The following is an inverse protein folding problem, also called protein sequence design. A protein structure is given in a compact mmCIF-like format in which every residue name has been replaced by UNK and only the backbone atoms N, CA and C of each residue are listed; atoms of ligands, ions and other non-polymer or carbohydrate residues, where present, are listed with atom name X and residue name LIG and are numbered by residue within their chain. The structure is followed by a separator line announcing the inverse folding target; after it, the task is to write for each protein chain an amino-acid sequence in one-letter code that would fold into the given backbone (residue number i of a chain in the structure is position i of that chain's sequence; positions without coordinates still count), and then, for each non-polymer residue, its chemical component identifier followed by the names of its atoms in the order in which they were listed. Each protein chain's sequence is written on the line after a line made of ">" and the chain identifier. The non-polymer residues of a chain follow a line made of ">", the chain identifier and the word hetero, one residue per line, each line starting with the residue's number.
data_IF_271809648926
#
_entry.id   IF_271809648926
#
_cell.length_a   1.000
_cell.length_b   1.000
_cell.length_c   1.000
_cell.angle_alpha   90.00
_cell.angle_beta   90.00
_cell.angle_gamma   90.00
#
_symmetry.space_group_name_H-M   'P 1'
#
loop_
_entity.id
_entity.type
_entity.pdbx_description
1 polymer ?
#
# COMPACT_ATOMS: atom_id res chain seq x y z
N UNK A 1 -8.67 33.31 -8.20
CA UNK A 1 -6.48 32.88 -7.80
C UNK A 1 -6.86 32.11 -8.85
N UNK A 2 -5.88 32.37 -9.75
CA UNK A 2 -4.92 31.70 -10.71
C UNK A 2 -4.22 30.50 -10.23
N UNK A 3 -4.92 29.66 -10.48
CA UNK A 3 -3.55 28.19 -10.44
C UNK A 3 -2.96 28.22 -11.41
N UNK A 4 -1.56 28.77 -11.25
CA UNK A 4 -0.92 28.43 -11.76
C UNK A 4 -0.53 26.67 -12.26
N UNK A 5 -1.08 26.20 -13.34
CA UNK A 5 -0.73 25.00 -14.31
C UNK A 5 0.67 24.50 -13.91
N UNK A 6 1.22 24.40 -12.57
CA UNK A 6 2.70 24.07 -12.27
C UNK A 6 3.19 22.84 -14.28
N UNK A 7 3.93 22.87 -14.53
CA UNK A 7 4.29 22.39 -15.70
C UNK A 7 4.42 20.53 -15.42
N UNK A 8 4.13 20.35 -16.92
CA UNK A 8 4.11 18.57 -16.40
C UNK A 8 5.35 18.37 -16.11
N UNK A 9 5.42 17.16 -15.58
CA UNK A 9 7.25 16.71 -15.24
C UNK A 9 7.08 14.87 -16.11
N UNK A 10 8.10 14.85 -16.05
CA UNK A 10 9.15 13.35 -16.41
C UNK A 10 8.65 12.48 -15.21
N UNK A 11 8.10 11.48 -15.06
CA UNK A 11 8.23 10.91 -13.74
C UNK A 11 8.57 9.42 -14.02
N UNK A 12 9.81 8.94 -13.30
CA UNK A 12 9.73 7.55 -13.09
C UNK A 12 8.91 6.69 -11.95
N UNK A 13 8.41 5.74 -12.60
CA UNK A 13 7.26 5.00 -11.88
C UNK A 13 8.04 3.93 -11.72
N UNK A 14 7.42 3.61 -10.27
CA UNK A 14 8.10 1.89 -9.48
C UNK A 14 6.56 1.48 -9.15
N UNK A 15 6.71 -0.19 -9.57
CA UNK A 15 5.38 -0.58 -9.09
C UNK A 15 4.26 -0.52 -9.80
N UNK A 16 4.28 -0.29 -11.20
CA UNK A 16 2.96 0.66 -12.20
C UNK A 16 1.81 -0.70 -11.87
N UNK A 17 2.69 -2.12 -12.47
CA UNK A 17 1.89 -3.16 -12.51
C UNK A 17 0.88 -3.68 -11.32
N UNK A 18 1.30 -3.03 -9.90
CA UNK A 18 0.34 -3.30 -9.18
C UNK A 18 -1.31 -2.57 -9.17
N UNK A 19 -1.89 -2.59 -7.89
CA UNK A 19 -3.60 -2.32 -8.21
C UNK A 19 -3.16 -0.71 -8.01
N UNK A 20 -2.60 -0.13 -6.79
CA UNK A 20 -2.12 1.37 -6.49
C UNK A 20 -1.29 1.94 -7.71
N UNK A 21 -0.08 1.06 -8.45
CA UNK A 21 0.52 1.50 -8.89
C UNK A 21 0.12 1.95 -10.98
N UNK A 22 -1.09 1.12 -10.87
CA UNK A 22 -2.42 1.11 -12.32
C UNK A 22 -3.01 2.46 -11.84
N UNK A 23 -3.36 2.78 -10.68
CA UNK A 23 -4.30 3.70 -10.59
C UNK A 23 -3.18 5.51 -10.45
N UNK A 24 -1.93 5.08 -9.78
CA UNK A 24 -1.20 6.07 -9.91
C UNK A 24 -0.68 6.94 -11.06
N UNK A 25 -0.55 5.83 -12.08
CA UNK A 25 0.05 6.00 -13.42
C UNK A 25 -1.62 6.65 -14.41
N UNK A 26 -2.68 6.00 -13.90
CA UNK A 26 -3.64 7.22 -14.57
C UNK A 26 -3.98 8.35 -14.26
N UNK A 27 -3.58 8.57 -12.93
CA UNK A 27 -3.66 10.04 -12.06
C UNK A 27 -2.75 10.47 -12.32
N UNK A 28 -1.11 10.47 -13.13
CA UNK A 28 -0.24 10.95 -13.53
C UNK A 28 -0.40 11.63 -14.67
N UNK A 29 -1.03 10.41 -15.44
CA UNK A 29 -1.44 11.07 -17.03
C UNK A 29 -2.34 12.18 -16.87
N UNK A 30 -3.24 11.81 -16.54
CA UNK A 30 -4.32 12.76 -16.35
C UNK A 30 -4.10 14.43 -15.69
N UNK A 31 -3.34 14.40 -14.92
CA UNK A 31 -2.47 15.58 -14.50
C UNK A 31 -1.33 16.10 -15.18
N UNK A 32 -0.95 15.36 -16.53
CA UNK A 32 -0.19 15.71 -18.36
C UNK A 32 0.91 15.19 -18.04
N UNK A 33 1.45 14.55 -16.82
CA UNK A 33 2.68 14.02 -16.91
C UNK A 33 3.02 13.28 -17.55
N UNK A 34 4.59 13.38 -18.06
CA UNK A 34 4.96 12.03 -19.03
C UNK A 34 5.67 11.08 -18.17
N UNK A 35 5.22 9.30 -18.36
CA UNK A 35 5.43 8.92 -17.44
C UNK A 35 6.44 7.52 -18.12
N UNK A 36 7.50 6.91 -17.50
CA UNK A 36 8.26 6.17 -17.76
C UNK A 36 8.27 5.02 -16.56
N UNK A 37 7.56 3.84 -17.13
CA UNK A 37 7.08 2.64 -16.11
C UNK A 37 8.54 2.08 -16.09
N UNK A 38 9.21 1.42 -14.91
CA UNK A 38 10.01 0.48 -15.17
C UNK A 38 9.57 -1.08 -14.07
N UNK A 39 9.23 -1.93 -14.97
CA UNK A 39 8.63 -2.98 -14.72
C UNK A 39 9.49 -4.16 -14.80
N UNK A 40 9.12 -5.14 -13.86
CA UNK A 40 10.01 -6.49 -13.91
C UNK A 40 10.27 -6.95 -15.26
N UNK A 41 11.29 -8.28 -15.56
CA UNK A 41 11.41 -8.32 -16.51
C UNK A 41 10.20 -9.15 -16.90
N UNK A 42 9.99 -9.91 -17.36
CA UNK A 42 8.71 -10.78 -18.16
C UNK A 42 7.32 -10.51 -17.43
N UNK A 43 6.96 -8.99 -17.23
CA UNK A 43 5.88 -8.73 -16.41
C UNK A 43 5.30 -8.43 -18.02
N UNK A 44 3.68 -9.18 -17.99
CA UNK A 44 2.67 -8.32 -19.17
C UNK A 44 2.45 -6.55 -18.81
N UNK A 45 2.66 -5.82 -20.15
CA UNK A 45 2.77 -4.27 -19.88
C UNK A 45 1.29 -4.25 -20.40
N UNK A 46 0.64 -5.13 -20.89
CA UNK A 46 -1.30 -4.76 -21.06
C UNK A 46 -2.09 -4.49 -20.23
N UNK A 47 -1.42 -4.23 -19.18
CA UNK A 47 -2.41 -4.04 -17.57
C UNK A 47 -2.32 -2.41 -17.19
N UNK A 48 -1.22 -1.69 -18.16
CA UNK A 48 -0.89 -0.56 -18.17
C UNK A 48 -1.54 0.35 -19.13
N UNK A 49 -1.84 1.45 -18.79
CA UNK A 49 -2.61 2.73 -19.77
C UNK A 49 -1.81 2.88 -21.15
N UNK A 50 -2.31 3.31 -22.27
CA UNK A 50 -1.80 3.92 -23.06
C UNK A 50 -1.06 5.22 -22.89
N UNK A 51 0.41 5.57 -23.85
CA UNK A 51 0.62 6.95 -23.39
C UNK A 51 1.74 6.99 -22.80
N UNK A 52 2.27 5.28 -21.59
CA UNK A 52 3.54 5.75 -21.17
C UNK A 52 4.54 4.74 -21.64
N UNK A 53 5.54 5.23 -21.30
CA UNK A 53 7.02 4.43 -21.89
C UNK A 53 6.92 3.50 -20.68
N UNK A 54 7.73 2.21 -21.12
CA UNK A 54 7.56 0.96 -20.03
C UNK A 54 8.90 0.39 -20.49
N UNK A 55 10.06 0.46 -19.82
CA UNK A 55 11.12 -0.33 -19.81
C UNK A 55 10.88 -1.44 -18.56
N UNK A 56 11.68 -2.83 -19.58
CA UNK A 56 12.46 -3.84 -18.53
C UNK A 56 13.19 -3.37 -17.33
N UNK A 57 13.26 -3.62 -15.73
CA UNK A 57 14.19 -3.38 -15.41
C UNK A 57 14.59 -4.48 -13.66
N UNK A 58 15.45 -4.78 -14.05
CA UNK A 58 15.31 -5.99 -12.32
C UNK A 58 16.09 -4.94 -11.73
N UNK A 59 14.86 -4.37 -10.57
CA UNK A 59 15.30 -3.31 -9.71
C UNK A 59 16.10 -3.50 -8.61
N UNK A 60 16.52 -4.24 -8.07
CA UNK A 60 17.69 -5.20 -7.07
C UNK A 60 19.08 -4.61 -8.18
N UNK A 61 19.35 -5.05 -9.45
CA UNK A 61 20.68 -4.38 -10.17
C UNK A 61 20.78 -2.98 -10.32
N UNK A 62 21.92 -2.34 -10.22
CA UNK A 62 22.12 -0.89 -10.77
C UNK A 62 22.08 -0.85 -12.00
N UNK A 63 23.18 -1.55 -12.69
CA UNK A 63 23.15 -1.78 -13.76
C UNK A 63 21.88 -1.71 -14.93
N UNK A 64 21.05 -2.60 -14.58
CA UNK A 64 19.66 -3.17 -15.16
C UNK A 64 18.57 -1.37 -14.92
N UNK A 65 18.63 -0.72 -13.51
CA UNK A 65 18.57 0.70 -13.59
C UNK A 65 18.90 1.29 -14.66
N UNK A 66 20.37 1.94 -14.82
CA UNK A 66 21.05 2.25 -15.39
C UNK A 66 20.66 2.11 -16.96
N UNK A 67 20.28 1.37 -17.44
CA UNK A 67 20.42 1.07 -18.99
C UNK A 67 18.58 1.37 -18.93
N UNK A 68 17.84 0.88 -18.23
CA UNK A 68 16.27 1.44 -18.05
C UNK A 68 16.33 2.71 -18.45
N UNK A 69 16.94 3.37 -17.68
CA UNK A 69 16.84 5.00 -17.19
C UNK A 69 17.31 5.59 -18.65
N UNK A 70 18.39 5.22 -19.26
CA UNK A 70 19.20 5.17 -20.85
C UNK A 70 19.50 7.00 -20.29
N UNK A 71 19.46 7.78 -21.40
CA UNK A 71 20.59 8.84 -21.32
C UNK A 71 18.90 10.08 -20.96
N UNK A 72 18.18 10.09 -20.20
CA UNK A 72 17.29 10.43 -20.12
C UNK A 72 17.10 11.31 -19.12
N UNK A 73 16.62 12.70 -19.17
CA UNK A 73 16.35 13.21 -17.54
C UNK A 73 14.86 13.82 -17.17
N UNK A 74 14.62 13.48 -15.67
CA UNK A 74 13.69 13.50 -14.90
C UNK A 74 13.27 14.77 -13.85
N UNK A 75 12.24 14.61 -13.67
CA UNK A 75 11.85 15.63 -12.80
C UNK A 75 11.48 14.66 -11.18
N UNK A 76 11.11 13.77 -11.15
CA UNK A 76 10.69 12.85 -10.11
C UNK A 76 10.50 11.13 -9.92
N UNK A 77 10.73 10.69 -9.22
CA UNK A 77 10.48 9.71 -9.00
C UNK A 77 8.80 9.53 -8.34
N UNK A 78 8.02 8.21 -8.75
CA UNK A 78 7.22 8.03 -8.19
C UNK A 78 6.69 6.62 -7.64
N UNK A 79 6.65 5.94 -6.61
CA UNK A 79 7.44 4.73 -6.06
C UNK A 79 6.33 3.88 -5.40
N UNK A 80 5.29 3.24 -5.84
CA UNK A 80 4.00 2.09 -5.35
C UNK A 80 4.65 0.69 -5.34
N UNK A 81 6.22 0.57 -5.07
CA UNK A 81 6.71 -0.06 -5.37
C UNK A 81 6.84 -1.50 -3.76
N UNK A 82 6.46 -2.27 -3.21
CA UNK A 82 6.81 -3.71 -2.09
C UNK A 82 7.30 -4.40 -1.99
N UNK A 83 7.70 -5.22 -1.33
CA UNK A 83 8.06 -6.52 -1.15
C UNK A 83 6.82 -7.37 -1.70
N UNK A 84 6.83 -8.32 -2.46
CA UNK A 84 5.51 -9.69 -2.84
C UNK A 84 5.12 -10.27 -0.97
N UNK A 85 6.20 -10.62 -0.13
CA UNK A 85 5.65 -11.51 0.54
C UNK A 85 5.89 -11.05 1.82
N UNK A 86 6.72 -10.13 2.24
CA UNK A 86 6.99 -9.88 3.59
C UNK A 86 8.46 -10.01 4.41
N UNK A 87 8.46 -11.56 3.58
CA UNK A 87 9.55 -11.96 4.01
C UNK A 87 11.14 -11.13 4.56
N UNK A 88 11.56 -11.57 5.51
CA UNK A 88 12.72 -10.18 5.18
C UNK A 88 13.43 -10.15 4.56
N UNK A 89 14.05 -11.45 3.91
CA UNK A 89 15.03 -11.45 2.19
C UNK A 89 14.28 -10.11 1.36
N UNK A 90 13.12 -10.51 1.26
CA UNK A 90 12.67 -9.70 0.31
C UNK A 90 11.91 -8.43 0.49
N UNK A 91 11.96 -8.00 1.92
CA UNK A 91 11.32 -7.05 2.42
C UNK A 91 13.02 -5.92 2.46
N UNK A 92 13.73 -6.42 2.93
CA UNK A 92 15.17 -6.06 2.94
C UNK A 92 15.90 -5.40 1.44
N UNK A 93 15.20 -6.22 0.20
CA UNK A 93 15.95 -6.47 -0.87
C UNK A 93 15.48 -5.14 -1.66
N UNK A 94 13.85 -5.55 -1.41
CA UNK A 94 12.77 -4.59 -2.25
C UNK A 94 12.44 -3.19 -1.70
N UNK A 95 11.77 -3.14 -0.27
CA UNK A 95 11.72 -1.79 0.54
C UNK A 95 12.33 -1.19 1.03
N UNK A 96 14.27 -1.63 0.75
CA UNK A 96 15.45 -0.53 1.12
C UNK A 96 16.16 -0.86 0.17
N UNK A 97 17.21 -1.97 -0.14
CA UNK A 97 18.11 -1.38 -1.35
C UNK A 97 17.65 -1.28 -2.55
N UNK A 98 16.52 -1.80 -3.37
CA UNK A 98 15.94 -1.65 -4.57
C UNK A 98 15.82 0.35 -4.58
N UNK A 99 14.90 0.22 -3.45
CA UNK A 99 14.67 1.96 -3.62
C UNK A 99 15.84 2.88 -3.27
N UNK A 100 17.20 2.35 -2.70
CA UNK A 100 18.29 3.28 -2.20
C UNK A 100 19.14 3.23 -3.93
N UNK A 101 19.21 2.43 -4.49
CA UNK A 101 19.52 1.95 -5.94
C UNK A 101 18.59 3.11 -6.59
N UNK A 102 17.62 2.88 -6.90
CA UNK A 102 16.57 3.82 -7.47
C UNK A 102 16.76 5.43 -6.95
N UNK A 103 17.04 5.72 -5.66
CA UNK A 103 17.17 7.01 -5.55
C UNK A 103 18.41 7.92 -5.72
N UNK A 104 19.50 6.67 -6.11
CA UNK A 104 20.62 7.37 -6.63
C UNK A 104 20.62 7.33 -8.10
N UNK A 105 20.43 6.32 -8.50
CA UNK A 105 20.13 6.65 -10.00
C UNK A 105 19.25 7.83 -10.26
N UNK A 106 17.93 8.21 -10.07
CA UNK A 106 16.89 9.27 -10.42
C UNK A 106 17.76 10.66 -9.98
N UNK A 107 18.80 11.00 -8.98
CA UNK A 107 19.46 11.64 -8.53
C UNK A 107 20.51 11.93 -9.85
N UNK A 108 21.37 11.04 -10.30
CA UNK A 108 21.70 11.01 -11.44
C UNK A 108 21.42 11.60 -12.31
N UNK A 109 20.22 11.51 -12.60
CA UNK A 109 19.23 11.86 -13.83
C UNK A 109 18.83 12.91 -13.60
N UNK A 110 18.89 13.80 -12.36
CA UNK A 110 18.32 14.92 -12.30
C UNK A 110 17.08 15.35 -11.65
N UNK A 111 16.36 13.85 -11.21
CA UNK A 111 15.56 14.21 -10.47
C UNK A 111 15.64 14.85 -9.09
N UNK A 112 14.73 15.80 -8.85
CA UNK A 112 14.92 16.91 -7.11
C UNK A 112 13.28 16.30 -6.13
N UNK A 113 12.66 15.41 -6.91
CA UNK A 113 11.78 15.06 -6.30
C UNK A 113 11.31 13.63 -6.18
N UNK A 114 10.90 13.08 -4.78
CA UNK A 114 10.43 11.59 -4.57
C UNK A 114 9.00 11.22 -4.19
N UNK A 115 8.30 10.73 -4.62
CA UNK A 115 7.40 10.45 -3.62
C UNK A 115 6.99 8.88 -3.84
N UNK A 116 6.74 8.55 -2.36
CA UNK A 116 6.84 7.00 -1.70
C UNK A 116 5.60 6.84 -1.34
N UNK A 117 5.11 5.69 -1.85
CA UNK A 117 4.00 5.01 -1.11
C UNK A 117 4.59 4.35 0.03
N UNK A 118 4.27 4.50 0.82
CA UNK A 118 4.83 3.71 2.55
C UNK A 118 3.28 3.24 2.69
N UNK A 119 3.21 2.95 4.17
CA UNK A 119 2.56 2.27 4.92
C UNK A 119 2.03 2.97 6.71
N UNK A 120 1.05 3.10 6.72
CA UNK A 120 0.83 3.56 8.06
C UNK A 120 1.21 2.69 9.28
N UNK A 121 0.75 1.84 8.89
CA UNK A 121 1.38 0.23 9.91
C UNK A 121 3.32 0.49 10.64
N UNK A 122 4.01 1.31 9.60
CA UNK A 122 5.47 1.67 10.17
C UNK A 122 5.22 2.40 11.27
N UNK A 123 4.31 3.25 12.32
CA UNK A 123 4.11 4.18 13.49
C UNK A 123 4.43 3.05 14.17
N UNK A 124 4.15 1.80 14.24
CA UNK A 124 4.75 0.37 14.90
C UNK A 124 5.70 -0.65 14.80
N UNK A 125 6.70 -0.41 14.62
CA UNK A 125 7.21 -1.52 13.66
C UNK A 125 7.42 -2.63 14.74
N UNK A 126 6.92 -3.75 14.20
CA UNK A 126 7.17 -4.80 15.09
C UNK A 126 7.34 -6.34 13.60
N UNK A 127 7.60 -5.86 12.79
CA UNK A 127 8.00 -6.76 11.38
C UNK A 127 9.18 -6.89 10.76
N UNK A 128 9.78 -7.44 9.80
CA UNK A 128 10.78 -6.82 9.10
C UNK A 128 10.35 -6.11 7.75
N UNK A 129 9.45 -5.94 7.12
CA UNK A 129 9.39 -5.49 6.14
C UNK A 129 8.80 -3.47 6.56
N UNK A 130 8.36 -3.50 8.01
CA UNK A 130 8.03 -1.84 8.11
C UNK A 130 9.23 -1.54 9.15
N UNK A 131 10.49 -2.05 8.89
CA UNK A 131 11.83 -1.73 9.26
C UNK A 131 12.58 -1.72 7.96
N UNK A 132 12.51 -2.83 7.02
CA UNK A 132 12.94 -2.13 5.94
C UNK A 132 12.37 -0.71 5.41
N UNK A 133 11.00 -0.93 5.45
CA UNK A 133 10.19 1.00 5.02
C UNK A 133 10.79 2.00 5.51
N UNK A 134 10.75 1.87 7.06
CA UNK A 134 11.55 2.85 7.97
C UNK A 134 13.16 2.98 7.54
N UNK A 135 13.60 2.49 7.58
CA UNK A 135 15.40 2.29 6.95
C UNK A 135 15.37 3.23 5.54
N UNK A 136 14.49 2.64 4.28
CA UNK A 136 14.29 3.69 3.42
C UNK A 136 13.73 5.04 3.46
N UNK A 137 13.10 5.47 4.54
CA UNK A 137 12.24 6.58 4.57
C UNK A 137 13.20 7.47 5.39
N UNK A 138 14.31 6.91 6.58
CA UNK A 138 15.09 7.83 6.86
C UNK A 138 16.41 8.33 5.98
N UNK A 139 16.66 7.07 5.08
CA UNK A 139 17.83 7.93 3.81
C UNK A 139 17.41 8.97 2.35
N UNK A 140 15.42 8.61 2.27
CA UNK A 140 15.20 9.29 1.62
C UNK A 140 15.11 10.51 1.95
N UNK A 141 14.79 10.82 3.87
CA UNK A 141 14.35 11.80 4.32
C UNK A 141 15.62 13.34 4.11
N UNK A 142 16.83 12.42 4.51
CA UNK A 142 18.21 12.54 4.47
C UNK A 142 19.19 13.07 2.79
N UNK A 143 18.17 12.81 2.01
CA UNK A 143 18.46 12.63 0.36
C UNK A 143 19.14 14.00 0.07
N UNK A 144 18.63 15.31 0.33
CA UNK A 144 18.79 16.26 -0.23
C UNK A 144 17.94 17.00 -0.50
N UNK A 145 16.86 15.48 -1.67
CA UNK A 145 15.82 15.93 -2.70
C UNK A 145 14.73 16.75 -1.71
N UNK A 146 13.76 16.91 -2.38
CA UNK A 146 12.44 17.13 -2.12
C UNK A 146 11.55 15.87 -2.15
N UNK A 147 11.04 15.12 -1.02
CA UNK A 147 10.09 14.22 -0.67
C UNK A 147 8.57 14.13 -0.20
N UNK A 148 7.97 13.29 -0.35
CA UNK A 148 6.59 13.31 0.71
C UNK A 148 6.33 11.60 0.60
N UNK A 149 5.94 11.27 1.81
CA UNK A 149 5.92 10.08 2.42
C UNK A 149 4.65 9.82 3.22
N UNK A 150 4.05 9.24 1.77
CA UNK A 150 2.64 8.91 1.66
C UNK A 150 2.71 7.56 2.45
N UNK A 151 1.44 7.58 4.11
CA UNK A 151 1.74 6.28 4.72
C UNK A 151 -0.33 5.83 4.62
N UNK A 152 -0.60 5.35 3.71
CA UNK A 152 -2.30 4.86 3.73
C UNK A 152 -2.43 4.12 4.60
N UNK A 153 -3.92 4.42 5.01
CA UNK A 153 -4.44 2.94 5.67
C UNK A 153 -4.89 1.78 5.10
N UNK A 154 -5.82 1.26 5.52
CA UNK A 154 -6.21 -0.21 4.80
C UNK A 154 -6.84 0.54 3.44
N UNK A 155 -6.61 -0.37 2.70
CA UNK A 155 -7.46 -0.38 0.67
C UNK A 155 -8.35 -1.12 1.09
N UNK A 156 -9.60 -0.51 0.42
CA UNK A 156 -10.95 -1.08 0.15
C UNK A 156 -10.43 -2.49 -0.18
N UNK A 157 -9.55 -2.77 -1.55
CA UNK A 157 -9.60 -4.36 -2.07
C UNK A 157 -8.99 -5.02 -1.09
N UNK A 158 -7.72 -4.60 0.37
CA UNK A 158 -6.88 -5.26 1.26
C UNK A 158 -8.47 -5.96 2.20
N UNK A 159 -9.41 -5.12 2.54
CA UNK A 159 -10.65 -5.62 3.63
C UNK A 159 -11.99 -5.75 2.75
N UNK A 160 -11.91 -6.46 1.63
CA UNK A 160 -12.89 -7.22 1.18
C UNK A 160 -12.99 -8.39 0.90
N UNK A 161 -11.90 -9.25 0.75
CA UNK A 161 -11.53 -10.81 1.12
C UNK A 161 -13.19 -11.70 1.26
N UNK A 162 -13.73 -10.89 2.40
CA UNK A 162 -15.14 -12.00 2.74
C UNK A 162 -16.30 -11.55 2.17
N UNK A 163 -16.67 -10.76 1.14
CA UNK A 163 -17.69 -10.36 0.07
C UNK A 163 -17.93 -11.62 -0.59
N UNK A 164 -17.07 -12.80 -0.99
CA UNK A 164 -18.00 -13.35 -1.60
C UNK A 164 -18.11 -14.48 -0.70
N UNK A 165 -17.42 -14.57 0.54
CA UNK A 165 -18.09 -15.78 1.41
C UNK A 165 -19.38 -14.95 1.71
N UNK A 166 -20.13 -13.63 1.79
CA UNK A 166 -21.22 -13.83 3.00
C UNK A 166 -22.07 -13.81 1.50
N UNK A 167 -21.80 -13.39 0.19
CA UNK A 167 -22.51 -13.87 -1.18
C UNK A 167 -23.36 -15.06 -1.12
N UNK A 168 -21.77 -16.10 -0.76
CA UNK A 168 -22.52 -17.64 -0.65
C UNK A 168 -23.05 -18.18 1.26
N UNK A 169 -24.03 -17.08 1.70
CA UNK A 169 -24.82 -17.26 3.00
C UNK A 169 -23.46 -17.51 4.40
N UNK A 170 -22.46 -18.05 4.03
CA UNK A 170 -21.52 -18.05 4.74
C UNK A 170 -21.39 -16.77 5.92
N UNK A 171 -20.93 -17.05 7.25
CA UNK A 171 -20.89 -15.86 8.61
C UNK A 171 -19.74 -15.19 8.42
N UNK A 172 -19.51 -13.94 8.14
CA UNK A 172 -18.13 -13.19 8.37
C UNK A 172 -17.44 -13.44 9.52
N UNK A 173 -15.91 -13.56 9.60
CA UNK A 173 -14.82 -14.16 10.23
C UNK A 173 -14.23 -12.91 10.58
N UNK A 174 -14.35 -12.95 12.27
CA UNK A 174 -13.93 -11.94 13.06
C UNK A 174 -12.76 -12.44 14.09
N UNK A 175 -11.63 -11.25 14.26
CA UNK A 175 -10.86 -11.34 14.90
C UNK A 175 -11.33 -11.25 16.51
N UNK A 176 -11.31 -11.65 17.35
CA UNK A 176 -12.15 -11.70 18.91
C UNK A 176 -13.38 -11.23 18.80
N UNK A 177 -13.87 -10.14 19.16
CA UNK A 177 -15.57 -9.91 19.08
C UNK A 177 -15.83 -8.84 17.62
N UNK A 178 -14.01 -8.17 16.44
CA UNK A 178 -14.22 -7.90 15.81
C UNK A 178 -14.25 -6.03 16.39
N UNK A 179 -13.91 -6.03 17.80
CA UNK A 179 -13.90 -4.14 17.69
C UNK A 179 -12.20 -4.31 18.01
N UNK A 180 -11.11 -5.30 18.49
CA UNK A 180 -10.09 -4.83 18.33
C UNK A 180 -9.28 -3.91 17.25
N UNK A 181 -9.74 -3.68 16.40
CA UNK A 181 -8.81 -2.53 15.40
C UNK A 181 -10.24 -1.99 14.52
N UNK A 182 -9.61 -0.92 13.87
CA UNK A 182 -10.31 0.11 13.38
C UNK A 182 -9.56 0.83 12.25
N UNK A 183 -10.07 0.81 11.06
CA UNK A 183 -9.15 2.11 9.94
C UNK A 183 -10.15 2.69 9.64
N UNK A 184 -9.72 3.89 8.41
CA UNK A 184 -10.60 4.02 7.36
C UNK A 184 -10.29 4.21 6.27
N UNK A 185 -10.71 3.01 5.45
CA UNK A 185 -10.68 2.65 4.66
C UNK A 185 -10.32 3.94 3.11
N UNK A 186 -9.83 3.51 2.14
CA UNK A 186 -9.56 4.21 1.25
C UNK A 186 -9.32 3.60 -0.39
N UNK A 187 -9.86 3.99 -1.18
CA UNK A 187 -9.78 3.31 -2.20
C UNK A 187 -8.24 3.25 -3.27
N UNK A 188 -8.18 2.61 -4.40
CA UNK A 188 -6.90 3.08 -4.88
C UNK A 188 -6.80 4.10 -6.02
N UNK A 189 -8.22 4.60 -6.49
CA UNK A 189 -8.24 6.01 -7.21
C UNK A 189 -7.89 6.80 -6.40
N UNK A 190 -8.66 7.06 -4.92
CA UNK A 190 -8.17 8.09 -4.14
C UNK A 190 -6.49 8.37 -3.47
N UNK A 191 -6.12 7.09 -3.24
CA UNK A 191 -4.67 6.84 -3.05
C UNK A 191 -3.86 7.43 -3.97
N UNK A 192 -4.18 7.15 -5.20
CA UNK A 192 -3.13 7.28 -6.40
C UNK A 192 -3.38 8.81 -6.70
N UNK A 193 -4.59 9.52 -6.51
CA UNK A 193 -4.97 11.13 -7.01
C UNK A 193 -3.98 11.86 -5.86
N UNK A 194 -4.25 11.17 -4.89
CA UNK A 194 -2.91 12.12 -3.08
C UNK A 194 -1.91 11.81 -4.12
N UNK A 195 -1.56 10.86 -4.36
CA UNK A 195 0.09 10.53 -4.70
C UNK A 195 0.64 11.15 -5.92
N UNK A 196 -0.48 11.51 -6.68
CA UNK A 196 0.06 12.30 -7.97
C UNK A 196 -0.35 13.85 -7.62
N UNK A 197 -0.96 14.17 -7.21
CA UNK A 197 -0.95 15.77 -6.33
C UNK A 197 0.34 16.06 -5.56
N UNK A 198 0.69 15.23 -4.42
CA UNK A 198 2.30 15.55 -3.71
C UNK A 198 3.08 16.06 -5.01
N UNK A 199 3.13 15.59 -6.50
CA UNK A 199 4.35 15.99 -6.90
C UNK A 199 4.00 18.03 -7.70
N UNK A 200 2.85 18.58 -7.12
CA UNK A 200 2.53 19.95 -7.46
C UNK A 200 2.42 20.82 -6.10
N UNK A 201 1.86 20.05 -4.90
CA UNK A 201 1.10 20.78 -3.72
C UNK A 201 2.41 20.84 -2.71
N UNK A 202 3.29 22.21 -2.69
CA UNK A 202 4.23 22.41 -1.87
C UNK A 202 3.73 21.76 -0.21
N UNK A 203 2.32 21.97 0.18
CA UNK A 203 2.30 21.79 1.25
C UNK A 203 2.36 20.37 1.82
N UNK A 204 2.48 19.14 0.89
CA UNK A 204 2.98 18.14 1.04
C UNK A 204 4.48 17.46 1.16
N UNK A 205 5.07 18.70 0.37
CA UNK A 205 7.03 18.29 0.46
C UNK A 205 7.29 18.05 2.12
N UNK A 206 8.92 17.43 1.71
CA UNK A 206 9.11 17.08 3.25
C UNK A 206 8.07 16.71 4.32
N UNK A 207 6.88 15.60 3.78
CA UNK A 207 6.14 15.30 5.08
C UNK A 207 5.98 14.27 5.01
N UNK A 208 5.81 13.00 6.08
CA UNK A 208 5.20 12.10 5.97
C UNK A 208 4.15 12.06 6.44
N UNK A 209 2.94 11.74 5.65
CA UNK A 209 1.13 12.03 5.56
C UNK A 209 0.30 10.84 5.25
N UNK A 210 0.03 10.65 6.70
CA UNK A 210 -0.70 9.70 6.45
C UNK A 210 -2.18 9.93 6.63
N UNK A 211 -2.59 9.67 5.67
CA UNK A 211 -4.37 9.65 4.93
C UNK A 211 -4.93 7.85 5.03
N UNK A 212 -6.05 8.21 5.30
CA UNK A 212 -7.37 6.90 4.91
C UNK A 212 -8.30 7.92 4.14
N UNK A 213 -9.45 6.92 3.45
CA UNK A 213 -10.32 7.54 2.59
C UNK A 213 -11.44 8.21 3.85
N UNK A 214 -12.98 9.15 3.08
CA UNK A 214 -13.57 9.48 3.47
C UNK A 214 -14.54 8.24 4.69
N UNK A 215 -15.49 9.52 5.47
CA UNK A 215 -16.25 8.51 6.87
C UNK A 215 -15.21 8.96 7.82
N UNK A 216 -15.78 7.93 8.93
CA UNK A 216 -15.38 7.60 10.54
C UNK A 216 -14.54 6.51 9.73
N UNK A 217 -13.60 6.40 11.11
CA UNK A 217 -13.03 4.55 11.30
C UNK A 217 -13.74 4.13 11.41
N UNK A 218 -13.61 2.53 10.99
CA UNK A 218 -14.71 1.43 10.97
C UNK A 218 -13.52 0.29 11.47
N UNK A 219 -14.57 -0.41 12.79
CA UNK A 219 -14.14 -2.26 13.20
C UNK A 219 -13.88 -3.45 12.16
N UNK A 220 -13.90 -4.25 12.41
CA UNK A 220 -14.26 -5.69 11.38
C UNK A 220 -15.57 -5.39 11.56
N UNK A 221 -15.75 -5.15 12.97
CA UNK A 221 -17.55 -6.27 13.03
C UNK A 221 -18.31 -4.87 12.35
N UNK A 222 -18.24 -3.25 11.96
CA UNK A 222 -19.02 -2.48 11.61
C UNK A 222 -18.60 -2.66 9.90
N UNK A 223 -17.33 -3.31 9.39
CA UNK A 223 -17.29 -3.83 8.03
C UNK A 223 -18.25 -4.83 7.61
N UNK A 224 -18.10 -5.73 8.15
CA UNK A 224 -19.17 -6.84 7.97
C UNK A 224 -20.54 -6.73 8.63
N UNK A 225 -21.16 -5.68 9.34
CA UNK A 225 -22.44 -5.18 9.69
C UNK A 225 -22.77 -4.53 8.27
N UNK A 226 -22.16 -3.53 7.46
CA UNK A 226 -22.11 -3.25 6.11
C UNK A 226 -22.35 -3.69 5.01
N UNK A 227 -21.37 -4.65 5.31
CA UNK A 227 -21.52 -5.86 4.20
C UNK A 227 -22.89 -6.88 3.94
N UNK A 228 -23.12 -7.04 5.09
CA UNK A 228 -24.60 -7.69 5.28
C UNK A 228 -25.82 -6.61 5.31
N UNK A 229 -25.64 -5.78 5.38
CA UNK A 229 -26.95 -4.28 5.26
C UNK A 229 -26.91 -4.39 3.61
N UNK A 230 -25.77 -4.26 3.24
CA UNK A 230 -25.64 -4.22 1.56
C UNK A 230 -26.18 -5.02 0.74
N UNK A 231 -25.96 -6.69 1.13
CA UNK A 231 -25.93 -7.80 0.53
C UNK A 231 -27.60 -8.43 0.46
N UNK A 232 -28.24 -7.42 2.01
CA UNK A 232 -30.12 -7.68 2.04
C UNK A 232 -30.00 -9.17 2.97
N UNK A 233 -29.14 -9.19 3.87
CA UNK A 233 -28.45 -10.37 4.62
C UNK A 233 -28.44 -10.32 6.30
N UNK A 234 -29.75 -10.82 6.99
CA UNK A 234 -29.18 -10.75 8.29
C UNK A 234 -27.44 -10.66 9.08
N UNK A 235 -26.90 -9.94 9.82
CA UNK A 235 -25.98 -10.12 10.21
C UNK A 235 -25.77 -11.85 10.85
N UNK A 236 -24.38 -12.37 10.17
CA UNK A 236 -23.62 -13.64 10.79
C UNK A 236 -22.36 -13.47 10.90
N UNK A 237 -22.09 -13.66 12.35
CA UNK A 237 -20.55 -13.76 12.45
C UNK A 237 -19.57 -15.02 12.88
N UNK A 238 -18.77 -15.30 12.41
CA UNK A 238 -17.96 -16.38 13.40
C UNK A 238 -16.78 -15.72 13.85
N UNK A 239 -16.40 -15.61 15.58
CA UNK A 239 -15.15 -15.25 16.08
C UNK A 239 -14.08 -16.39 15.80
N UNK A 240 -12.98 -15.90 15.68
CA UNK A 240 -11.79 -16.57 15.72
C UNK A 240 -10.54 -16.24 16.71
N UNK A 241 -10.23 -16.62 17.44
CA UNK A 241 -9.20 -16.37 18.39
C UNK A 241 -7.92 -15.91 18.05
N UNK A 242 -7.36 -14.72 18.48
CA UNK A 242 -6.11 -14.17 17.81
C UNK A 242 -5.01 -15.20 18.89
N UNK A 243 -5.19 -15.99 20.03
CA UNK A 243 -4.49 -16.90 20.43
C UNK A 243 -3.84 -17.74 18.93
N UNK A 244 -4.86 -18.22 18.67
CA UNK A 244 -4.75 -19.35 17.27
C UNK A 244 -3.27 -18.66 16.17
N UNK A 245 -3.27 -17.71 16.29
CA UNK A 245 -1.62 -16.87 15.50
C UNK A 245 -0.34 -17.50 16.23
N UNK A 246 -0.35 -17.29 17.59
CA UNK A 246 0.18 -17.82 18.43
C UNK A 246 0.87 -18.39 18.42
N UNK A 247 0.07 -19.58 18.14
CA UNK A 247 -0.14 -20.79 17.82
C UNK A 247 0.56 -21.77 16.94
N UNK A 248 0.15 -20.95 15.83
CA UNK A 248 0.64 -21.10 14.89
C UNK A 248 2.01 -20.76 14.02
N UNK A 249 1.95 -19.27 14.98
CA UNK A 249 3.55 -18.61 14.72
C UNK A 249 5.03 -19.52 15.40
N UNK A 250 4.41 -20.28 16.79
CA UNK A 250 5.24 -21.11 17.32
C UNK A 250 5.76 -21.71 16.90
N UNK A 251 4.27 -23.23 16.47
CA UNK A 251 4.74 -24.39 15.81
C UNK A 251 5.66 -24.08 14.44
N UNK A 252 5.20 -22.70 13.37
CA UNK A 252 6.09 -22.83 12.29
C UNK A 252 7.32 -21.91 12.59
N UNK A 253 7.51 -21.06 13.52
CA UNK A 253 9.17 -20.57 14.22
C UNK A 253 9.63 -21.96 14.51
N UNK A 254 9.45 -22.73 15.08
CA UNK A 254 10.58 -24.07 15.82
C UNK A 254 11.04 -24.75 14.91
N UNK A 255 9.89 -25.34 13.67
CA UNK A 255 9.63 -26.11 12.89
C UNK A 255 10.73 -25.47 11.54
N UNK A 256 10.73 -24.29 11.87
CA UNK A 256 11.72 -23.38 10.91
C UNK A 256 13.22 -23.23 10.91
N UNK A 257 13.37 -23.48 12.26
CA UNK A 257 14.67 -24.39 12.47
C UNK A 257 15.44 -24.78 11.72
N UNK A 258 14.60 -25.96 11.62
CA UNK A 258 15.16 -28.00 11.01
C UNK A 258 14.83 -27.23 8.95
N UNK A 259 13.69 -26.39 8.59
CA UNK A 259 13.19 -26.52 7.41
C UNK A 259 13.55 -24.95 7.45
N UNK A 260 14.00 -24.65 6.96
CA UNK A 260 13.99 -23.25 6.36
C UNK A 260 12.48 -22.10 5.92
N UNK A 261 11.97 -22.69 4.78
CA UNK A 261 10.97 -22.50 4.32
C UNK A 261 9.86 -22.19 5.06
N UNK A 262 9.67 -22.20 6.14
CA UNK A 262 8.86 -22.24 7.29
C UNK A 262 9.00 -21.16 8.31
N UNK A 263 9.99 -20.81 8.12
CA UNK A 263 10.24 -18.92 8.41
C UNK A 263 9.86 -18.58 8.04
N UNK A 264 9.50 -18.40 6.52
CA UNK A 264 8.98 -17.09 5.85
C UNK A 264 7.39 -17.47 6.16
N UNK A 265 6.55 -18.86 6.18
CA UNK A 265 5.36 -19.23 6.81
C UNK A 265 5.11 -18.47 7.80
N UNK A 266 5.46 -18.64 8.54
CA UNK A 266 6.07 -17.62 10.24
C UNK A 266 5.91 -16.32 9.97
N UNK A 267 6.27 -15.51 9.30
CA UNK A 267 6.67 -14.63 8.96
C UNK A 267 4.99 -13.84 8.36
N UNK A 268 4.62 -14.70 8.04
CA UNK A 268 3.29 -14.09 7.24
C UNK A 268 2.27 -14.55 8.03
N UNK A 269 2.16 -15.57 8.88
CA UNK A 269 1.28 -15.25 10.09
C UNK A 269 1.23 -14.53 11.71
N UNK A 270 2.99 -14.08 11.65
CA UNK A 270 3.21 -12.67 12.01
C UNK A 270 2.39 -11.75 11.77
N UNK A 271 2.53 -11.53 10.38
CA UNK A 271 1.94 -10.16 9.82
C UNK A 271 0.35 -10.48 9.46
N UNK A 272 -0.09 -11.34 9.46
CA UNK A 272 -1.63 -11.36 9.92
C UNK A 272 -2.39 -11.39 11.04
N UNK A 273 -1.38 -12.02 12.20
CA UNK A 273 -1.64 -10.98 13.99
C UNK A 273 -1.68 -9.95 14.11
N UNK A 274 -0.58 -9.31 13.26
CA UNK A 274 -0.05 -7.35 13.95
C UNK A 274 -1.21 -7.22 13.04
N UNK A 275 -2.48 -7.46 11.91
CA UNK A 275 -3.25 -6.36 11.06
C UNK A 275 -4.28 -6.98 12.00
N UNK A 276 -4.72 -8.46 12.64
CA UNK A 276 -5.73 -8.66 13.63
C UNK A 276 -5.79 -7.89 14.96
N UNK A 277 -4.45 -7.45 15.48
CA UNK A 277 -4.68 -6.83 16.77
C UNK A 277 -4.08 -5.35 16.58
N UNK A 278 -3.57 -4.40 15.70
CA UNK A 278 -3.05 -3.07 15.65
C UNK A 278 -4.02 -2.48 14.45
N UNK A 279 -4.44 -1.37 14.92
CA UNK A 279 -5.60 -0.06 14.03
C UNK A 279 -4.76 0.52 13.02
N UNK A 280 -5.16 0.18 11.83
CA UNK A 280 -4.42 1.30 10.55
C UNK A 280 -5.29 2.46 11.03
N UNK A 281 -4.89 3.46 11.70
CA UNK A 281 -4.93 4.73 12.56
C UNK A 281 -3.68 5.51 12.46
N UNK A 282 -4.10 6.98 12.62
CA UNK A 282 -2.85 7.34 13.48
C UNK A 282 -2.30 7.00 15.23
N UNK A 283 -1.26 6.82 15.15
CA UNK A 283 -0.89 6.30 16.30
C UNK A 283 -0.84 7.64 17.33
N UNK A 284 -1.17 7.68 18.85
CA UNK A 284 -0.59 9.10 19.41
C UNK A 284 0.03 8.50 20.89
N UNK A 285 1.36 8.89 20.29
CA UNK A 285 2.48 7.98 21.29
C UNK A 285 2.15 8.99 22.46
N UNK A 286 2.16 10.19 22.73
CA UNK A 286 1.67 10.73 24.40
C UNK A 286 0.10 10.17 25.21
N UNK A 287 -0.65 9.62 23.90
CA UNK A 287 -1.70 8.67 24.94
C UNK A 287 -1.83 7.45 24.36
N UNK A 288 -0.98 6.66 23.83
CA UNK A 288 -0.59 5.33 23.73
C UNK A 288 -2.17 5.06 23.17
N UNK A 289 -2.56 5.32 22.11
CA UNK A 289 -3.84 5.25 21.35
C UNK A 289 -3.66 5.26 20.02
N UNK A 290 -4.48 4.95 19.25
CA UNK A 290 -5.08 5.02 17.71
C UNK A 290 -6.08 5.96 17.82
N UNK A 291 -5.52 7.12 17.00
CA UNK A 291 -6.77 8.27 16.93
C UNK A 291 -7.10 8.57 15.32
N UNK A 292 -8.80 8.14 15.24
CA UNK A 292 -9.55 8.30 14.72
C UNK A 292 -9.70 9.69 13.68
N UNK A 293 -10.06 10.66 14.89
CA UNK A 293 -10.39 11.89 14.57
C UNK A 293 -8.32 12.63 14.03
N UNK A 294 -7.55 12.19 14.57
CA UNK A 294 -6.13 12.99 13.82
C UNK A 294 -5.81 12.23 12.60
N UNK A 295 -6.43 10.70 12.45
CA UNK A 295 -6.35 9.97 10.58
C UNK A 295 -6.83 11.05 9.39
N UNK A 296 -6.44 11.94 8.87
CA UNK A 296 -6.93 12.46 8.07
C UNK A 296 -7.91 11.69 6.60
N UNK A 297 -8.18 12.56 6.16
CA UNK A 297 -9.33 12.11 5.20
C UNK A 297 -9.21 12.47 3.94
N UNK A 298 -9.18 11.68 2.97
CA UNK A 298 -8.86 12.33 1.82
C UNK A 298 -9.74 11.53 0.42
N UNK A 299 -10.60 11.89 -0.52
CA UNK A 299 -11.23 11.21 -1.68
C UNK A 299 -12.84 11.41 -1.59
N UNK A 300 -13.38 10.74 -2.45
CA UNK A 300 -14.90 10.94 -2.48
C UNK A 300 -15.29 9.39 -2.19
N UNK A 301 -14.70 7.68 -2.66
CA UNK A 301 -14.81 7.42 -3.34
C UNK A 301 -15.40 6.16 -1.84
N UNK A 302 -16.37 5.31 -1.16
CA UNK A 302 -16.70 5.00 -0.21
C UNK A 302 -16.45 3.48 -0.45
N UNK A 303 -16.36 2.84 0.93
CA UNK A 303 -16.31 1.29 1.17
C UNK A 303 -17.42 0.55 0.64
N UNK A 304 -18.68 0.90 1.27
CA UNK A 304 -19.80 1.05 0.67
C UNK A 304 -20.43 0.94 -1.20
N UNK A 305 -20.04 1.98 -1.52
CA UNK A 305 -19.99 1.67 -3.44
C UNK A 305 -19.00 0.45 -3.95
N UNK A 306 -17.88 0.75 -3.11
CA UNK A 306 -17.34 -0.82 -4.00
C UNK A 306 -17.84 -2.06 -3.50
N UNK A 307 -18.35 -2.25 -2.01
CA UNK A 307 -18.99 -3.30 -1.86
C UNK A 307 -20.18 -3.68 -2.95
N UNK A 308 -20.95 -2.28 -3.06
CA UNK A 308 -21.88 -2.61 -3.97
C UNK A 308 -21.64 -3.15 -4.98
N UNK A 309 -20.20 -3.03 -5.41
CA UNK A 309 -19.86 -2.57 -7.11
C UNK A 309 -19.86 -4.59 -7.07
N UNK A 310 -19.01 -5.22 -5.93
CA UNK A 310 -18.23 -6.62 -5.77
C UNK A 310 -19.61 -7.16 -5.93
N UNK A 311 -20.89 -6.72 -4.82
CA UNK A 311 -22.25 -7.64 -4.77
C UNK A 311 -22.58 -7.78 -6.42
N UNK A 312 -22.28 -6.79 -7.17
CA UNK A 312 -23.52 -7.11 -7.99
C UNK A 312 -22.18 -7.96 -9.32
N UNK A 313 -21.17 -7.70 -9.24
CA UNK A 313 -20.21 -8.74 -9.99
C UNK A 313 -19.41 -8.11 -10.94
N UNK A 314 -19.74 -6.17 -10.81
CA UNK A 314 -19.00 -5.20 -11.39
C UNK A 314 -17.37 -4.76 -11.01
N UNK A 315 -17.23 -5.55 -10.16
CA UNK A 315 -16.15 -5.48 -9.75
C UNK A 315 -15.45 -6.65 -9.06
N UNK A 316 -14.07 -7.26 -10.03
CA UNK A 316 -13.74 -8.64 -9.57
C UNK A 316 -12.88 -8.63 -7.69
N UNK A 317 -12.75 -10.33 -7.71
CA UNK A 317 -11.89 -9.83 -6.51
C UNK A 317 -10.48 -9.99 -6.58
N UNK A 318 -10.26 -8.70 -7.20
CA UNK A 318 -8.46 -8.38 -7.07
C UNK A 318 -7.45 -7.86 -5.84
N UNK A 319 -7.47 -9.06 -5.42
CA UNK A 319 -6.69 -8.66 -3.86
C UNK A 319 -5.07 -8.74 -4.22
N UNK A 320 -4.51 -9.14 -5.05
CA UNK A 320 -3.49 -9.44 -5.67
C UNK A 320 -2.24 -9.85 -4.42
N UNK A 321 -1.01 -9.66 -5.36
CA UNK A 321 -0.33 -10.87 -4.67
C UNK A 321 0.00 -10.80 -2.40
N UNK A 322 -0.56 -9.67 -1.89
CA UNK A 322 -0.66 -8.79 -0.69
C UNK A 322 -1.73 -9.17 0.30
N UNK A 323 -2.74 -10.10 -0.46
CA UNK A 323 -3.72 -10.33 0.60
C UNK A 323 -3.35 -10.99 1.40
N UNK A 324 -3.66 -10.56 2.71
CA UNK A 324 -3.23 -11.61 4.31
C UNK A 324 -4.37 -12.30 4.59
N UNK A 325 -5.89 -11.81 3.85
CA UNK A 325 -7.21 -12.43 4.24
C UNK A 325 -7.73 -12.45 2.99
#
# INVERSE_FOLDING_TARGET
>A
MNSERLAPKRVVMLGATGTIGRATVRALLRHGHAVKCLVRPGTPSAALPDGVEVRACEVTDPLSIRDALGGDRFDAVVSCMASRTGAPSDAWAIDHQAHLHILDAAKGHGATQFVLLSAICVQKPRLEFQRAKLAFERELMASGITWSIVRPTAFFKSISGQVQRVQQGKPFLLFGDGSLTACKPISDDDCAEYLATCLRDADRWNRVLPIGGPGMAMTLRQQGELLFSLAGKPPRFTSVPVVMFDVVIGLLSTLGVIIPPLRNKAEFARIGRYYATESMLVWDDARQRYDAAATPSFGNDTLADHYRKMLRGELADDRGAHAVF
#
